data_IF_176618708271
#
_entry.id   IF_176618708271
#
_cell.length_a   1.000
_cell.length_b   1.000
_cell.length_c   1.000
_cell.angle_alpha   90.00
_cell.angle_beta   90.00
_cell.angle_gamma   90.00
#
_symmetry.space_group_name_H-M   'P 1'
#
loop_
_entity.id
_entity.type
_entity.pdbx_description
1 polymer ?
#
# COMPACT_ATOMS: atom_id res chain seq x y z
N UNK A 1 -41.74 -26.37 11.13
CA UNK A 1 -41.60 -25.01 9.97
C UNK A 1 -40.21 -23.51 10.21
N UNK A 2 -38.86 -24.23 10.40
CA UNK A 2 -38.32 -23.36 11.25
C UNK A 2 -36.78 -23.05 10.72
N UNK A 3 -37.39 -23.16 8.83
CA UNK A 3 -35.33 -23.29 8.56
C UNK A 3 -35.22 -21.80 7.63
N UNK A 4 -36.60 -21.17 7.28
CA UNK A 4 -36.63 -20.05 6.87
C UNK A 4 -36.20 -18.88 7.39
N UNK A 5 -36.05 -18.58 8.77
CA UNK A 5 -35.39 -17.54 9.84
C UNK A 5 -34.32 -17.66 9.97
N UNK A 6 -33.09 -18.54 9.56
CA UNK A 6 -31.68 -18.65 9.27
C UNK A 6 -31.17 -18.29 8.01
N UNK A 7 -32.28 -18.36 7.17
CA UNK A 7 -31.88 -17.83 5.37
C UNK A 7 -32.34 -16.15 5.46
N UNK A 8 -33.65 -15.73 6.16
CA UNK A 8 -33.78 -14.31 5.70
C UNK A 8 -32.28 -13.75 6.70
N UNK A 9 -31.93 -14.21 7.71
CA UNK A 9 -30.48 -13.62 8.42
C UNK A 9 -29.37 -13.47 7.67
N UNK A 10 -28.89 -14.60 7.25
CA UNK A 10 -27.90 -14.35 6.13
C UNK A 10 -27.91 -14.14 4.82
N UNK A 11 -29.11 -13.45 4.51
CA UNK A 11 -29.43 -12.63 3.23
C UNK A 11 -29.55 -11.06 3.69
N UNK A 12 -29.67 -11.16 4.43
CA UNK A 12 -30.30 -9.27 5.03
C UNK A 12 -28.10 -9.28 5.69
N UNK A 13 -27.72 -10.12 6.29
CA UNK A 13 -26.33 -10.06 6.72
C UNK A 13 -25.82 -9.98 5.38
N UNK A 14 -25.35 -10.51 4.05
CA UNK A 14 -25.04 -10.58 2.86
C UNK A 14 -25.27 -9.18 1.93
N UNK A 15 -26.67 -8.96 2.23
CA UNK A 15 -27.39 -7.60 1.63
C UNK A 15 -26.53 -6.38 2.42
N UNK A 16 -26.36 -6.13 3.70
CA UNK A 16 -25.34 -5.40 4.78
C UNK A 16 -23.63 -5.73 4.08
N UNK A 17 -23.25 -6.49 4.20
CA UNK A 17 -22.21 -6.62 3.98
C UNK A 17 -21.78 -6.45 2.20
N UNK A 18 -22.67 -6.59 1.66
CA UNK A 18 -22.48 -6.55 0.03
C UNK A 18 -22.41 -4.88 -0.15
N UNK A 19 -22.82 -3.92 0.74
CA UNK A 19 -22.42 -2.42 0.37
C UNK A 19 -21.11 -1.91 0.74
N UNK A 20 -20.50 -3.08 1.86
CA UNK A 20 -19.02 -2.17 2.20
C UNK A 20 -18.44 -3.13 1.65
N UNK A 21 -17.83 -2.37 0.63
CA UNK A 21 -16.58 -2.71 0.02
C UNK A 21 -15.31 -2.43 0.22
N UNK A 22 -14.62 -3.25 1.39
CA UNK A 22 -13.39 -3.26 1.74
C UNK A 22 -12.42 -2.83 0.89
N UNK A 23 -12.14 -1.74 0.43
CA UNK A 23 -10.74 -1.38 -0.07
C UNK A 23 -9.65 -2.07 0.73
N UNK A 24 -9.26 -3.02 0.52
CA UNK A 24 -8.13 -3.58 0.97
C UNK A 24 -6.72 -2.92 0.04
N UNK A 25 -6.72 -1.94 -0.79
CA UNK A 25 -5.92 -1.14 -0.57
C UNK A 25 -5.49 -0.09 0.71
N UNK A 26 -4.25 -1.34 0.80
CA UNK A 26 -3.15 -0.61 1.77
C UNK A 26 -2.70 0.90 1.51
N UNK A 27 -3.17 2.14 1.35
CA UNK A 27 -2.91 3.12 1.19
C UNK A 27 -1.34 3.00 2.09
N UNK A 28 -0.69 2.69 0.88
CA UNK A 28 1.05 3.32 1.67
C UNK A 28 1.34 4.75 1.47
N UNK A 29 1.62 5.61 2.67
CA UNK A 29 2.14 6.68 2.32
C UNK A 29 3.22 7.48 1.41
N UNK A 30 3.03 8.18 0.13
CA UNK A 30 3.77 8.48 -0.31
C UNK A 30 5.05 9.35 -0.20
N UNK A 31 6.35 8.60 0.09
CA UNK A 31 7.70 9.34 0.84
C UNK A 31 8.04 10.29 -0.19
N UNK A 32 8.01 9.77 -1.69
CA UNK A 32 8.69 10.71 -2.83
C UNK A 32 8.07 10.51 -3.89
N UNK A 33 8.04 11.84 -5.18
CA UNK A 33 7.20 11.85 -5.90
C UNK A 33 8.18 10.88 -6.72
N UNK A 34 6.88 9.72 -7.35
CA UNK A 34 7.35 8.84 -8.45
C UNK A 34 8.19 8.52 -9.86
N UNK A 35 9.28 7.50 -9.65
CA UNK A 35 10.12 7.83 -10.93
C UNK A 35 11.06 9.17 -10.72
N UNK A 36 11.08 9.77 -9.60
CA UNK A 36 12.35 10.90 -9.45
C UNK A 36 13.44 10.28 -9.12
N UNK A 37 14.34 10.96 -9.22
CA UNK A 37 15.73 10.65 -8.88
C UNK A 37 16.21 11.66 -8.12
N UNK A 38 16.89 11.62 -6.83
CA UNK A 38 17.51 12.69 -5.75
C UNK A 38 18.68 12.01 -5.50
N UNK A 39 19.14 12.69 -4.76
CA UNK A 39 20.63 12.85 -4.72
C UNK A 39 20.34 12.53 -2.44
N UNK A 40 20.87 11.01 -2.22
CA UNK A 40 20.49 11.02 -0.54
C UNK A 40 22.62 11.00 -0.53
N UNK A 41 22.78 11.38 0.09
CA UNK A 41 24.09 11.71 0.72
C UNK A 41 24.92 12.04 -0.38
N UNK A 42 25.47 10.33 -0.53
CA UNK A 42 26.46 10.60 -1.65
C UNK A 42 25.80 9.77 -3.10
N UNK A 43 24.71 8.70 -2.65
CA UNK A 43 23.79 8.13 -3.21
C UNK A 43 23.22 8.68 -4.49
N UNK A 44 23.17 8.22 -5.67
CA UNK A 44 21.68 8.46 -6.78
C UNK A 44 21.14 7.70 -6.43
N UNK A 45 19.52 8.84 -6.19
CA UNK A 45 18.58 7.53 -5.63
C UNK A 45 17.19 7.52 -6.55
N UNK A 46 16.53 6.76 -6.88
CA UNK A 46 15.38 6.72 -7.95
C UNK A 46 13.93 6.04 -6.85
N UNK A 47 13.26 6.85 -7.31
CA UNK A 47 12.12 7.01 -6.50
C UNK A 47 10.93 5.56 -7.43
N UNK A 48 10.08 4.81 -6.69
CA UNK A 48 9.49 3.81 -6.60
C UNK A 48 8.05 4.30 -7.90
N UNK A 49 7.52 3.56 -8.43
CA UNK A 49 6.79 4.10 -9.19
C UNK A 49 5.25 3.99 -8.28
N UNK A 50 5.30 3.31 -6.99
CA UNK A 50 4.33 3.46 -6.68
C UNK A 50 4.82 5.07 -5.35
N UNK A 51 5.50 5.13 -5.16
CA UNK A 51 6.47 6.46 -4.43
C UNK A 51 6.55 6.18 -2.88
N UNK A 52 6.39 4.76 -2.64
CA UNK A 52 6.89 4.50 -1.09
C UNK A 52 8.29 3.82 -0.47
N UNK A 53 9.13 3.62 -1.88
CA UNK A 53 10.48 3.10 -2.16
C UNK A 53 11.66 3.89 -2.56
N UNK A 54 12.23 3.71 -2.30
CA UNK A 54 14.27 4.65 -2.82
C UNK A 54 14.93 3.53 -3.19
N UNK A 55 15.01 3.66 -4.39
CA UNK A 55 16.27 2.55 -4.74
C UNK A 55 17.77 3.39 -5.26
N UNK A 56 18.69 3.30 -3.97
CA UNK A 56 19.86 3.70 -4.42
C UNK A 56 21.22 2.96 -4.87
N UNK A 57 21.94 3.91 -5.67
CA UNK A 57 23.34 3.48 -5.81
C UNK A 57 24.27 3.23 -4.47
N UNK A 58 25.20 2.10 -4.57
CA UNK A 58 26.15 2.04 -3.09
C UNK A 58 27.42 2.59 -3.77
N UNK A 59 26.95 4.11 -3.49
CA UNK A 59 28.70 4.55 -3.54
C UNK A 59 29.07 3.88 -2.53
N UNK A 60 30.63 3.56 -2.45
CA UNK A 60 31.32 3.14 -0.70
C UNK A 60 31.58 4.64 -0.26
N UNK A 61 31.00 5.32 0.63
CA UNK A 61 31.00 6.74 1.46
C UNK A 61 32.60 6.25 1.84
N UNK A 62 33.60 6.23 1.41
CA UNK A 62 34.89 6.03 1.38
C UNK A 62 35.91 6.94 2.63
N UNK A 63 35.31 7.75 2.70
CA UNK A 63 35.78 9.13 4.09
C UNK A 63 34.78 9.65 4.98
N UNK A 64 34.37 8.03 5.88
CA UNK A 64 34.72 8.33 7.41
C UNK A 64 35.78 7.57 7.67
N UNK A 65 36.69 8.05 7.20
CA UNK A 65 38.14 8.21 8.45
C UNK A 65 37.67 8.89 9.90
#
# INVERSE_FOLDING_TARGET
>A
MMKNLPVCFLILVVLAIGIHGHPNGKVREQICAPGTQTKVDCNMCTCSEDGTALACTKMISSLRA
#
